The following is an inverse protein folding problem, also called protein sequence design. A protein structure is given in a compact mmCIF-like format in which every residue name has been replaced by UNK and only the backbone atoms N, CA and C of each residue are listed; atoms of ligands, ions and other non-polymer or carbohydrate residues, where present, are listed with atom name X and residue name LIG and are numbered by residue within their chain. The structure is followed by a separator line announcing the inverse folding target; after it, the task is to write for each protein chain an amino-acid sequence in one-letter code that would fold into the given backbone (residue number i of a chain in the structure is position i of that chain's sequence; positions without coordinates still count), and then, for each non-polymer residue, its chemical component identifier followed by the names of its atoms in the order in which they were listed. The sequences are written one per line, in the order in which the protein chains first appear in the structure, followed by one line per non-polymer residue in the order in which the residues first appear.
data_IF_921257738601
#
_entry.id   IF_921257738601
#
_cell.length_a   1.000
_cell.length_b   1.000
_cell.length_c   1.000
_cell.angle_alpha   90.00
_cell.angle_beta   90.00
_cell.angle_gamma   90.00
#
_symmetry.space_group_name_H-M   'P 1'
#
loop_
_entity.id
_entity.type
_entity.pdbx_description
1 polymer ?
#
# COMPACT_ATOMS: atom_id res chain seq x y z
N UNK A 1 7.62 -0.96 5.72
CA UNK A 1 8.19 0.00 5.31
C UNK A 1 7.61 1.43 5.24
N UNK A 2 8.06 2.33 5.89
CA UNK A 2 7.08 3.91 6.55
C UNK A 2 7.95 4.80 6.14
N UNK A 3 8.83 5.14 5.14
CA UNK A 3 9.47 5.97 4.66
C UNK A 3 9.36 5.96 2.78
N UNK A 4 10.26 6.85 2.52
CA UNK A 4 10.39 6.79 0.74
C UNK A 4 11.38 5.66 0.90
N UNK A 5 11.33 4.69 -0.24
CA UNK A 5 12.48 3.61 -0.95
C UNK A 5 13.64 4.19 -1.40
N UNK A 6 14.81 4.44 -0.81
CA UNK A 6 16.16 4.90 -1.49
C UNK A 6 17.20 5.60 0.07
N UNK A 7 17.70 6.34 -0.75
CA UNK A 7 18.82 6.74 -0.39
C UNK A 7 18.52 8.01 1.06
N UNK A 8 17.50 8.25 1.16
CA UNK A 8 17.03 9.48 2.40
C UNK A 8 15.82 8.88 2.99
N UNK A 9 15.60 7.33 2.69
CA UNK A 9 14.36 6.58 3.88
C UNK A 9 14.83 4.93 3.74
N UNK A 10 14.21 4.05 3.48
CA UNK A 10 14.53 2.66 3.30
C UNK A 10 14.92 2.34 1.97
N UNK A 11 16.69 2.27 2.59
CA UNK A 11 17.57 1.73 1.52
C UNK A 11 17.55 0.02 1.19
N UNK A 12 17.45 -0.44 0.04
CA UNK A 12 17.73 -1.72 -0.15
C UNK A 12 18.76 -2.70 0.43
N UNK A 13 19.83 -2.18 0.90
CA UNK A 13 21.32 -2.90 1.44
C UNK A 13 20.31 -3.28 2.85
N UNK A 14 20.36 -2.43 3.61
CA UNK A 14 19.62 -2.48 5.07
C UNK A 14 18.38 -2.97 4.88
N UNK A 15 17.69 -2.76 4.50
CA UNK A 15 16.05 -4.19 3.73
C UNK A 15 16.79 -4.99 3.69
N UNK A 16 17.71 -5.84 2.67
CA UNK A 16 17.72 -6.97 2.43
C UNK A 16 18.59 -7.49 3.33
N UNK A 17 19.79 -7.16 4.47
CA UNK A 17 20.17 -7.36 5.30
C UNK A 17 19.79 -7.78 6.56
N UNK A 18 18.33 -7.24 7.08
CA UNK A 18 17.61 -7.13 7.73
C UNK A 18 16.17 -8.88 7.58
N UNK A 19 16.20 -8.93 5.60
CA UNK A 19 15.40 -9.85 5.65
C UNK A 19 16.06 -10.97 5.74
N UNK A 20 17.65 -11.25 5.60
CA UNK A 20 18.31 -12.23 5.41
C UNK A 20 18.68 -12.39 6.51
N UNK A 21 18.34 -12.17 7.60
CA UNK A 21 18.87 -12.36 9.19
C UNK A 21 17.14 -12.97 9.66
N UNK A 22 16.32 -13.06 9.29
CA UNK A 22 15.07 -13.55 9.59
C UNK A 22 15.23 -15.27 9.56
N UNK A 23 14.91 -15.67 10.54
CA UNK A 23 15.19 -17.07 10.50
C UNK A 23 12.99 -17.51 11.24
N UNK A 24 12.25 -17.82 10.10
CA UNK A 24 10.88 -17.73 10.40
C UNK A 24 9.96 -18.56 9.51
N UNK A 25 9.29 -18.98 9.77
CA UNK A 25 8.28 -19.21 8.67
C UNK A 25 7.12 -18.61 7.33
N UNK A 26 7.14 -16.99 8.56
CA UNK A 26 5.95 -16.02 7.54
C UNK A 26 7.06 -14.44 8.25
N UNK A 27 7.31 -13.96 7.57
CA UNK A 27 7.61 -12.50 7.43
C UNK A 27 6.39 -11.90 7.12
N UNK A 28 6.34 -11.19 7.72
CA UNK A 28 4.84 -9.68 8.16
C UNK A 28 5.45 -8.15 8.03
N UNK A 29 4.82 -7.81 6.63
CA UNK A 29 5.52 -6.83 6.24
C UNK A 29 4.67 -5.79 6.18
N UNK A 30 4.72 -4.41 6.95
CA UNK A 30 3.82 -3.36 6.71
C UNK A 30 4.53 -2.54 6.01
N UNK A 31 3.52 -1.90 5.09
CA UNK A 31 3.65 -1.02 4.40
C UNK A 31 3.09 0.44 4.15
N UNK A 32 3.16 1.16 4.36
CA UNK A 32 3.25 3.17 4.24
C UNK A 32 3.93 3.52 3.73
N UNK A 33 4.29 3.55 2.18
CA UNK A 33 4.97 4.45 1.38
C UNK A 33 4.75 4.98 -0.03
N UNK A 34 5.00 6.48 -0.11
CA UNK A 34 4.87 6.67 -1.21
C UNK A 34 5.83 6.50 -2.03
N UNK A 35 7.04 5.49 -2.53
CA UNK A 35 7.37 4.63 -3.48
C UNK A 35 9.00 5.43 -3.14
N UNK A 36 9.42 5.44 -4.44
CA UNK A 36 10.53 6.13 -4.51
C UNK A 36 11.58 5.33 -5.76
N UNK A 37 12.97 4.85 -5.09
CA UNK A 37 13.77 4.28 -6.10
C UNK A 37 13.08 2.96 -6.95
N UNK A 38 12.87 2.83 -7.79
CA UNK A 38 12.61 1.69 -8.55
C UNK A 38 13.59 0.41 -8.46
N UNK A 39 14.93 0.74 -8.64
CA UNK A 39 16.41 -0.11 -8.55
C UNK A 39 16.60 -1.18 -6.85
N UNK A 40 15.88 -0.12 -5.97
CA UNK A 40 15.87 -0.25 -4.73
C UNK A 40 14.43 -1.30 -4.24
N UNK A 41 13.38 -0.82 -4.89
CA UNK A 41 12.35 -1.26 -5.18
C UNK A 41 12.45 -2.72 -5.62
N UNK A 42 12.91 -3.27 -6.81
CA UNK A 42 13.28 -4.17 -7.18
C UNK A 42 14.27 -5.39 -6.79
N UNK A 43 15.34 -4.57 -5.85
CA UNK A 43 15.97 -5.36 -4.95
C UNK A 43 15.51 -6.16 -4.05
N UNK A 44 14.64 -4.89 -3.53
CA UNK A 44 13.80 -5.62 -2.23
C UNK A 44 12.70 -6.60 -2.38
N UNK A 45 12.34 -6.41 -4.08
CA UNK A 45 10.71 -7.41 -4.59
C UNK A 45 12.07 -8.92 -4.52
N UNK A 46 12.54 -8.69 -4.82
CA UNK A 46 13.17 -9.77 -5.32
C UNK A 46 14.12 -10.65 -4.32
N UNK A 47 14.59 -9.58 -3.40
CA UNK A 47 14.64 -10.57 -1.80
C UNK A 47 13.37 -11.07 -0.95
N UNK A 48 12.75 -10.65 -1.29
CA UNK A 48 11.49 -11.16 -0.23
C UNK A 48 11.02 -12.54 -1.46
N UNK A 49 11.10 -12.17 -2.42
CA UNK A 49 10.56 -13.66 -3.33
C UNK A 49 11.39 -14.39 -3.60
N UNK A 50 12.67 -14.16 -3.18
CA UNK A 50 13.59 -15.60 -2.68
C UNK A 50 13.88 -15.86 -1.52
N UNK A 51 13.55 -15.33 -0.26
CA UNK A 51 13.18 -15.95 1.16
C UNK A 51 12.38 -17.08 0.86
N UNK A 52 12.71 -18.33 1.90
CA UNK A 52 12.31 -19.03 2.33
C UNK A 52 10.60 -19.07 2.82
N UNK A 53 10.60 -17.55 3.59
CA UNK A 53 9.35 -17.96 4.01
C UNK A 53 8.35 -17.92 3.74
N UNK A 54 6.84 -17.92 3.85
CA UNK A 54 5.73 -17.23 3.22
C UNK A 54 5.80 -15.44 3.66
N UNK A 55 5.30 -14.88 2.81
CA UNK A 55 5.73 -13.04 2.86
C UNK A 55 3.92 -12.87 3.41
N UNK A 56 3.79 -12.16 4.11
CA UNK A 56 2.40 -11.70 4.24
C UNK A 56 2.79 -10.35 4.26
N UNK A 57 1.94 -9.23 3.19
CA UNK A 57 2.39 -8.12 3.38
C UNK A 57 0.96 -7.34 3.95
N UNK A 58 0.67 -6.35 4.46
CA UNK A 58 -0.45 -5.27 4.78
C UNK A 58 -0.08 -3.82 4.39
N UNK A 59 -0.73 -3.00 3.63
CA UNK A 59 -0.96 -2.25 3.16
C UNK A 59 -1.73 -1.51 4.09
N UNK A 60 -1.02 -0.72 5.03
CA UNK A 60 -1.59 -0.22 6.23
C UNK A 60 -2.31 1.42 5.90
N UNK A 61 -1.91 2.32 5.17
CA UNK A 61 -2.37 3.33 4.60
C UNK A 61 -2.20 3.29 2.68
N UNK A 62 -1.17 4.23 2.65
CA UNK A 62 -0.66 3.26 0.99
C UNK A 62 0.81 2.96 0.88
N UNK A 63 0.42 1.88 -0.31
CA UNK A 63 1.55 1.94 -1.15
C UNK A 63 1.94 1.96 -2.48
N UNK A 64 2.40 3.37 -2.98
CA UNK A 64 2.37 4.18 -4.01
C UNK A 64 3.87 3.34 -4.74
N UNK A 65 3.16 3.44 -5.94
CA UNK A 65 4.41 4.03 -7.08
C UNK A 65 5.53 2.69 -7.33
N UNK A 66 6.84 2.64 -6.62
CA UNK A 66 7.90 1.65 -5.47
C UNK A 66 7.36 1.06 -4.75
N UNK A 67 6.93 1.50 -4.14
CA UNK A 67 6.17 0.52 -2.95
C UNK A 67 5.12 -0.57 -3.41
N UNK A 68 3.97 0.24 -4.11
CA UNK A 68 3.05 -1.12 -4.73
C UNK A 68 3.84 -2.36 -4.96
N UNK A 69 5.39 -1.97 -6.19
CA UNK A 69 5.84 -3.03 -6.62
C UNK A 69 6.54 -4.29 -5.75
N UNK A 70 7.08 -3.25 -4.24
CA UNK A 70 7.07 -4.41 -3.55
C UNK A 70 6.55 -4.85 -2.72
N UNK A 71 5.33 -4.58 -2.54
CA UNK A 71 4.09 -5.06 -1.94
C UNK A 71 3.86 -6.63 -2.98
N UNK A 72 3.78 -6.33 -4.32
CA UNK A 72 3.80 -7.56 -5.11
C UNK A 72 4.54 -8.86 -4.84
N UNK A 73 5.53 -8.64 -4.19
CA UNK A 73 6.23 -9.82 -3.42
C UNK A 73 5.67 -10.75 -2.59
N UNK A 74 4.77 -10.20 -1.92
CA UNK A 74 3.73 -10.86 -0.95
C UNK A 74 3.18 -11.93 -1.76
N UNK A 75 3.11 -13.11 -0.50
CA UNK A 75 2.36 -14.62 -1.27
C UNK A 75 1.05 -14.49 -0.43
N UNK A 76 0.92 -13.31 0.41
CA UNK A 76 -0.76 -12.55 0.69
C UNK A 76 -0.54 -11.68 1.00
N UNK A 77 -1.29 -10.58 0.10
CA UNK A 77 -1.31 -8.96 -0.13
C UNK A 77 -2.70 -8.39 0.74
N UNK A 78 -2.70 -8.18 1.95
CA UNK A 78 -3.81 -7.33 2.56
C UNK A 78 -4.21 -5.89 2.85
N UNK A 79 -5.41 -5.82 2.31
CA UNK A 79 -5.46 -4.49 2.08
C UNK A 79 -6.86 -3.74 3.35
N UNK A 80 -6.46 -2.54 4.28
CA UNK A 80 -8.09 -2.47 5.50
C UNK A 80 -8.31 -1.31 4.28
N UNK A 81 -9.89 -1.45 4.25
CA UNK A 81 -10.77 -0.76 3.71
C UNK A 81 -10.65 1.17 3.17
N UNK A 82 -9.80 1.17 4.14
CA UNK A 82 -9.21 3.00 3.78
C UNK A 82 -8.44 3.23 3.44
N UNK A 83 -7.34 1.92 3.36
CA UNK A 83 -5.94 2.04 2.61
C UNK A 83 -6.19 1.86 1.15
N UNK A 84 -5.05 2.70 0.50
CA UNK A 84 -5.06 2.99 -0.80
C UNK A 84 -3.50 2.21 -1.40
N UNK A 85 -3.53 2.28 -2.83
CA UNK A 85 -2.18 1.68 -3.83
C UNK A 85 -2.54 2.05 -4.87
N UNK A 86 -0.78 2.86 -5.56
CA UNK A 86 -1.08 3.54 -6.45
C UNK A 86 0.01 2.79 -7.94
N UNK A 87 0.06 2.64 -8.74
CA UNK A 87 0.80 2.24 -9.90
C UNK A 87 0.66 3.39 -10.65
N UNK A 88 2.18 3.45 -11.57
CA UNK A 88 2.25 4.36 -12.93
C UNK A 88 3.83 4.20 -13.44
N UNK A 89 3.80 4.83 -14.53
CA UNK A 89 5.05 4.75 -15.45
C UNK A 89 6.16 4.73 -14.52
N UNK A 90 7.67 3.90 -14.50
CA UNK A 90 8.55 4.62 -13.99
C UNK A 90 8.83 6.28 -14.49
N UNK A 91 9.41 7.19 -13.91
CA UNK A 91 9.84 8.64 -14.28
C UNK A 91 11.44 8.76 -13.84
N UNK A 92 11.90 9.76 -14.67
CA UNK A 92 13.41 10.36 -14.06
C UNK A 92 13.94 11.56 -14.15
N UNK A 93 14.03 12.47 -13.91
CA UNK A 93 14.75 13.46 -13.95
C UNK A 93 16.11 13.68 -14.88
N UNK A 94 15.96 13.76 -16.34
CA UNK A 94 17.03 13.91 -17.45
C UNK A 94 17.13 15.20 -17.60
N UNK A 95 18.73 15.34 -17.91
CA UNK A 95 18.94 16.80 -18.72
C UNK A 95 20.59 15.96 -19.27
N UNK A 96 20.23 16.73 -20.59
CA UNK A 96 21.71 15.97 -21.66
C UNK A 96 21.03 16.58 -22.88
N UNK A 97 22.09 16.14 -24.13
CA UNK A 97 21.29 16.40 -25.35
C UNK A 97 20.76 15.36 -26.39
N UNK A 98 19.98 15.78 -26.86
CA UNK A 98 19.03 15.08 -27.83
C UNK A 98 19.11 13.22 -28.02
N UNK A 99 20.37 13.34 -27.35
CA UNK A 99 20.22 11.27 -27.99
C UNK A 99 20.82 11.04 -26.58
N UNK A 100 20.66 11.77 -25.67
CA UNK A 100 21.18 10.61 -24.24
C UNK A 100 20.05 11.60 -23.69
N UNK A 101 18.87 12.38 -24.06
CA UNK A 101 17.42 12.02 -23.54
C UNK A 101 16.75 10.64 -24.29
N UNK A 102 17.00 10.54 -25.69
CA UNK A 102 16.57 9.35 -26.03
C UNK A 102 17.15 7.86 -25.18
N UNK A 103 18.37 7.70 -25.20
CA UNK A 103 18.85 6.58 -24.65
C UNK A 103 18.27 6.34 -22.98
N UNK A 104 17.99 7.78 -22.68
CA UNK A 104 17.13 7.46 -21.39
C UNK A 104 15.56 7.10 -21.08
N UNK A 105 14.85 7.60 -22.25
CA UNK A 105 13.83 7.08 -22.39
C UNK A 105 13.52 5.66 -23.01
N UNK A 106 14.42 5.40 -23.31
CA UNK A 106 14.86 3.74 -23.93
C UNK A 106 14.74 3.03 -22.73
N UNK A 107 15.98 3.53 -21.73
CA UNK A 107 15.73 2.85 -20.50
C UNK A 107 14.74 2.69 -19.58
N UNK A 108 14.13 3.68 -19.27
CA UNK A 108 12.28 4.09 -18.91
C UNK A 108 11.60 2.72 -19.36
N UNK A 109 11.31 2.83 -20.52
CA UNK A 109 10.69 1.45 -21.20
C UNK A 109 11.42 0.54 -21.05
N UNK A 110 12.34 0.22 -20.68
CA UNK A 110 12.72 -1.43 -20.43
C UNK A 110 12.20 -1.41 -18.93
N UNK A 111 12.27 -0.95 -18.22
CA UNK A 111 11.84 -0.37 -16.48
C UNK A 111 10.33 -0.96 -16.69
N UNK A 112 9.65 -0.24 -17.32
CA UNK A 112 8.19 -0.17 -17.65
C UNK A 112 7.72 -1.10 -18.24
N UNK A 113 8.35 -2.11 -19.01
CA UNK A 113 8.33 -3.61 -19.43
C UNK A 113 8.17 -4.56 -18.52
N UNK A 114 9.23 -4.06 -17.71
CA UNK A 114 9.93 -5.16 -16.31
C UNK A 114 8.29 -5.20 -15.08
N UNK A 115 7.96 -4.09 -15.30
CA UNK A 115 6.94 -3.36 -13.88
C UNK A 115 5.78 -3.80 -14.35
N UNK A 116 5.23 -4.14 -15.84
CA UNK A 116 4.34 -4.52 -16.08
C UNK A 116 4.37 -6.07 -16.10
N UNK A 117 5.27 -6.80 -16.98
CA UNK A 117 5.19 -8.18 -16.32
C UNK A 117 5.13 -9.02 -14.50
N UNK A 118 5.63 -7.60 -14.09
CA UNK A 118 5.65 -8.13 -12.58
C UNK A 118 4.13 -7.86 -12.11
N UNK A 119 3.50 -7.31 -12.50
CA UNK A 119 2.24 -6.29 -11.93
C UNK A 119 1.38 -7.71 -12.94
N UNK A 120 1.65 -8.32 -14.39
CA UNK A 120 0.68 -8.93 -14.92
C UNK A 120 0.78 -10.16 -14.33
N UNK A 121 2.01 -10.60 -13.96
CA UNK A 121 2.54 -11.91 -12.98
C UNK A 121 1.39 -12.22 -11.89
N UNK A 122 1.48 -11.21 -10.74
CA UNK A 122 0.76 -11.12 -9.70
C UNK A 122 -0.81 -11.17 -9.64
N UNK A 123 -1.58 -10.20 -10.36
CA UNK A 123 -2.74 -9.73 -10.35
C UNK A 123 -3.56 -10.78 -11.39
N UNK A 124 -2.73 -11.68 -12.85
CA UNK A 124 -3.51 -12.22 -13.80
C UNK A 124 -3.93 -11.19 -14.98
N UNK A 125 -3.64 -10.32 -14.13
CA UNK A 125 -4.26 -9.38 -15.53
C UNK A 125 -3.58 -9.14 -17.09
N UNK A 126 -4.28 -9.25 -18.21
CA UNK A 126 -3.31 -9.19 -19.02
C UNK A 126 -2.45 -8.02 -19.61
N UNK A 127 -0.82 -8.12 -19.98
CA UNK A 127 -0.19 -7.03 -20.09
C UNK A 127 -0.78 -5.93 -20.68
N UNK A 128 -1.48 -5.55 -21.66
CA UNK A 128 -1.90 -4.76 -22.20
C UNK A 128 -3.26 -3.60 -21.04
N UNK A 129 -3.49 -4.06 -20.34
CA UNK A 129 -4.28 -3.83 -19.05
C UNK A 129 -3.55 -3.20 -18.18
N UNK A 130 -2.26 -3.75 -17.60
CA UNK A 130 -1.63 -3.38 -16.69
C UNK A 130 -0.98 -2.39 -17.24
N UNK A 131 -0.84 -2.38 -18.48
CA UNK A 131 -0.18 -0.85 -18.98
C UNK A 131 -0.97 0.29 -19.17
N UNK A 132 -2.23 0.36 -19.86
CA UNK A 132 -2.66 0.85 -19.05
C UNK A 132 -3.08 1.94 -17.86
N UNK A 133 -3.41 0.88 -16.96
CA UNK A 133 -2.99 1.68 -15.81
C UNK A 133 -2.16 2.27 -15.02
N UNK A 134 -0.82 1.89 -15.80
CA UNK A 134 0.05 2.25 -15.66
C UNK A 134 0.54 4.01 -16.28
N UNK A 135 0.15 3.73 -17.62
CA UNK A 135 -0.19 4.58 -18.14
C UNK A 135 -1.01 5.98 -17.62
N UNK A 136 -2.05 5.70 -16.74
CA UNK A 136 -3.37 6.59 -16.50
C UNK A 136 -2.91 7.06 -14.69
N UNK A 137 -1.68 6.82 -14.45
CA UNK A 137 -1.45 6.80 -13.01
C UNK A 137 -2.61 6.72 -12.24
N UNK A 138 -3.02 5.22 -11.99
CA UNK A 138 -3.98 4.96 -11.39
C UNK A 138 -3.73 4.15 -9.96
N UNK A 139 -4.91 5.26 -9.32
CA UNK A 139 -5.08 4.89 -7.63
C UNK A 139 -6.28 4.04 -7.32
N UNK A 140 -5.48 2.60 -6.27
CA UNK A 140 -6.73 1.21 -6.13
C UNK A 140 -7.28 1.92 -4.73
N UNK A 141 -8.52 1.95 -4.27
CA UNK A 141 -8.95 1.49 -3.17
C UNK A 141 -8.83 -0.02 -3.03
N UNK A 142 -9.38 -0.13 -2.01
CA UNK A 142 -8.45 -1.66 -1.16
C UNK A 142 -9.56 -2.74 -2.29
N UNK A 143 -11.17 -2.24 -2.28
CA UNK A 143 -11.66 -3.18 -2.74
C UNK A 143 -11.36 -3.04 -4.43
N UNK A 144 -11.13 -2.18 -4.99
CA UNK A 144 -10.45 -2.02 -6.28
C UNK A 144 -9.15 -2.69 -6.35
N UNK A 145 -8.12 -2.81 -5.46
CA UNK A 145 -7.16 -3.30 -5.49
C UNK A 145 -7.22 -4.91 -5.44
N UNK A 146 -8.24 -5.74 -4.66
CA UNK A 146 -8.81 -6.88 -4.61
C UNK A 146 -9.28 -7.61 -5.62
N UNK A 147 -10.58 -6.83 -6.24
CA UNK A 147 -10.90 -6.99 -7.50
C UNK A 147 -10.22 -7.22 -8.56
N UNK A 148 -8.93 -6.48 -8.90
CA UNK A 148 -7.80 -6.16 -10.19
C UNK A 148 -6.92 -7.22 -9.71
N UNK A 149 -6.85 -7.97 -8.55
CA UNK A 149 -5.91 -9.26 -7.99
C UNK A 149 -4.61 -8.13 -7.50
N UNK A 150 -4.95 -6.80 -7.12
CA UNK A 150 -3.56 -6.18 -6.49
C UNK A 150 -3.25 -6.45 -4.90
N UNK A 151 -4.43 -7.00 -4.65
CA UNK A 151 -4.40 -7.43 -3.20
C UNK A 151 -5.43 -8.93 -3.02
N UNK A 152 -5.36 -9.70 -1.94
CA UNK A 152 -6.04 -10.84 -1.85
C UNK A 152 -6.79 -10.52 -0.51
N UNK A 153 -7.05 -10.04 0.20
CA UNK A 153 -7.57 -9.51 1.42
C UNK A 153 -8.21 -8.38 1.73
N UNK A 154 -9.60 -8.19 1.60
CA UNK A 154 -10.01 -6.92 2.51
C UNK A 154 -10.48 -7.29 3.75
N UNK A 155 -9.44 -6.17 4.67
CA UNK A 155 -10.03 -5.93 5.95
C UNK A 155 -10.96 -4.54 6.37
N UNK A 156 -11.32 -5.24 7.34
CA UNK A 156 -12.80 -3.75 7.92
C UNK A 156 -11.66 -2.84 8.19
N UNK A 157 -11.66 -1.34 7.51
CA UNK A 157 -10.95 -0.04 8.52
C UNK A 157 -10.74 -0.75 9.83
N UNK A 158 -9.61 -0.67 10.64
CA UNK A 158 -9.14 -1.14 11.81
C UNK A 158 -10.05 0.36 13.04
N UNK A 159 -10.70 0.24 13.78
CA UNK A 159 -11.34 0.87 14.42
C UNK A 159 -10.63 0.94 15.57
N UNK A 160 -10.16 2.15 15.01
CA UNK A 160 -9.30 2.76 16.18
C UNK A 160 -9.97 3.32 17.39
N UNK A 161 -9.68 2.27 18.74
CA UNK A 161 -10.18 2.04 20.26
C UNK A 161 -9.48 3.45 20.08
N UNK A 162 -9.74 4.46 19.75
CA UNK A 162 -9.64 6.04 20.95
C UNK A 162 -10.08 5.90 21.83
N UNK A 163 -9.02 4.87 22.87
CA UNK A 163 -9.70 5.33 23.94
C UNK A 163 -9.63 7.08 24.70
N UNK A 164 -10.05 7.77 23.81
CA UNK A 164 -10.42 9.37 24.13
C UNK A 164 -10.71 8.95 25.13
N UNK A 165 -9.67 9.69 26.47
CA UNK A 165 -10.37 9.57 27.76
C UNK A 165 -11.12 11.04 27.47
N UNK A 166 -12.79 10.69 28.14
CA UNK A 166 -13.68 11.80 27.61
C UNK A 166 -13.58 12.56 28.57
N UNK A 167 -13.28 12.23 29.93
CA UNK A 167 -12.77 13.47 30.63
C UNK A 167 -12.09 14.44 30.56
N UNK A 168 -11.15 13.91 29.76
CA UNK A 168 -10.33 14.99 29.34
C UNK A 168 -10.74 16.19 27.92
N UNK A 169 -11.70 15.73 28.22
CA UNK A 169 -12.47 17.07 26.86
C UNK A 169 -12.93 18.22 27.25
N UNK A 170 -12.95 19.43 26.62
CA UNK A 170 -14.05 20.50 26.86
C UNK A 170 -14.82 20.19 26.85
N UNK A 171 -16.11 20.52 28.08
CA UNK A 171 -17.63 20.38 28.45
C UNK A 171 -18.49 20.76 26.87
N UNK A 172 -18.18 21.60 26.06
CA UNK A 172 -18.96 21.78 24.78
C UNK A 172 -18.27 20.90 23.89
N UNK A 173 -17.57 20.17 23.47
CA UNK A 173 -17.01 18.91 23.06
C UNK A 173 -17.83 17.18 23.45
N UNK A 174 -17.43 17.55 24.72
CA UNK A 174 -18.16 16.12 25.09
C UNK A 174 -19.93 16.41 25.01
N UNK A 175 -20.45 17.46 25.11
CA UNK A 175 -22.18 17.87 24.63
C UNK A 175 -22.48 17.20 23.42
N UNK A 176 -21.63 17.44 22.63
CA UNK A 176 -21.39 17.23 21.01
C UNK A 176 -21.39 16.30 20.77
N UNK A 177 -20.69 15.03 21.56
CA UNK A 177 -20.28 14.01 20.85
C UNK A 177 -20.98 12.57 22.06
N UNK A 178 -22.09 13.24 22.74
CA UNK A 178 -22.83 12.90 23.47
C UNK A 178 -24.19 12.28 22.76
N UNK A 179 -24.75 10.83 22.98
CA UNK A 179 -25.76 10.61 22.00
C UNK A 179 -26.75 11.06 22.44
N UNK A 180 -28.32 11.77 22.27
CA UNK A 180 -29.27 12.47 22.84
C UNK A 180 -29.33 11.41 23.64
N UNK A 181 -29.99 11.78 24.98
CA UNK A 181 -30.37 10.89 26.56
C UNK A 181 -31.58 9.80 25.40
N UNK A 182 -31.87 8.83 25.77
CA UNK A 182 -32.74 8.34 25.33
C UNK A 182 -34.33 8.65 25.99
N UNK A 183 -35.49 8.87 25.27
CA UNK A 183 -36.44 8.93 25.53
C UNK A 183 -37.29 8.51 26.40
N UNK A 184 -37.91 9.30 27.69
CA UNK A 184 -38.46 8.42 28.62
C UNK A 184 -39.22 7.73 28.12
N UNK A 185 -39.54 6.43 28.47
CA UNK A 185 -40.48 5.84 28.53
C UNK A 185 -42.19 6.32 28.84
N UNK A 186 -42.75 6.00 27.71
CA UNK A 186 -44.30 6.92 27.88
C UNK A 186 -45.11 5.75 28.90
N UNK A 187 -45.45 6.79 29.58
CA UNK A 187 -46.86 6.37 31.07
C UNK A 187 -47.06 5.07 30.56
N UNK A 188 -47.71 3.82 31.24
CA UNK A 188 -48.22 2.65 30.93
C UNK A 188 -49.52 3.28 30.66
N UNK A 189 -50.35 3.27 29.99
CA UNK A 189 -51.79 4.24 30.34
C UNK A 189 -52.46 3.20 30.06
N UNK A 190 -53.26 3.23 32.07
CA UNK A 190 -54.10 2.58 32.93
C UNK A 190 -54.93 2.30 32.95
N UNK A 191 -55.97 2.09 31.43
CA UNK A 191 -56.99 2.37 31.64
C UNK A 191 -58.39 0.82 31.75
N UNK A 192 -58.85 0.87 33.15
CA UNK A 192 -59.63 0.15 33.51
C UNK A 192 -60.84 -0.88 32.83
#
# INVERSE_FOLDING_TARGET
IFDEIGFFGVNAKQFIGDIKAIDAKTIKLAINSPGGSVFDALAMYNALRQHPANVEVTVLGVAASAASLVAMAGDTIVMPENAFMMIHNPLNFAYGNADELREMADVLDKIGASLVATYANRTGLPEDEIKALLDAETWLNAEEAVLKGFADELQPALKVAASFDMERLPDNVRAAIEPPPAPEPEPEDDHP
#
